data_IF_496838813470
#
_entry.id   IF_496838813470
#
_cell.length_a   1.000
_cell.length_b   1.000
_cell.length_c   1.000
_cell.angle_alpha   90.00
_cell.angle_beta   90.00
_cell.angle_gamma   90.00
#
_symmetry.space_group_name_H-M   'P 1'
#
loop_
_entity.id
_entity.type
_entity.pdbx_description
1 polymer ?
#
# COMPACT_ATOMS: atom_id res chain seq x y z
N UNK A 1 42.71 3.97 2.10
CA UNK A 1 41.98 4.81 0.87
C UNK A 1 40.69 4.12 0.68
N UNK A 2 39.51 4.18 0.63
CA UNK A 2 38.15 3.71 0.51
C UNK A 2 37.43 3.53 -1.12
N UNK A 3 37.56 2.38 -1.38
CA UNK A 3 37.26 2.13 -2.92
C UNK A 3 36.14 2.64 -2.37
N UNK A 4 34.84 3.58 -3.56
CA UNK A 4 33.19 3.41 -3.42
C UNK A 4 32.93 2.35 -4.39
N UNK A 5 31.97 1.85 -3.64
CA UNK A 5 31.45 0.28 -4.22
C UNK A 5 30.42 1.34 -5.23
N UNK A 6 30.72 0.70 -6.65
CA UNK A 6 29.60 0.89 -7.37
C UNK A 6 28.90 -0.27 -7.14
N UNK A 7 27.69 0.37 -6.50
CA UNK A 7 26.71 -0.18 -6.31
C UNK A 7 25.16 0.02 -7.72
N UNK A 8 24.82 -1.06 -7.88
CA UNK A 8 24.23 -0.67 -9.19
C UNK A 8 23.10 0.42 -9.14
N UNK A 9 23.07 1.54 -9.73
CA UNK A 9 21.71 2.42 -9.09
C UNK A 9 20.97 1.80 -10.03
N UNK A 10 20.00 1.49 -9.40
CA UNK A 10 18.75 0.95 -10.16
C UNK A 10 18.26 2.26 -10.50
N UNK A 11 18.00 2.48 -12.03
CA UNK A 11 17.19 3.45 -12.76
C UNK A 11 15.95 3.24 -12.05
N UNK A 12 15.30 3.48 -10.35
CA UNK A 12 14.46 3.76 -10.08
C UNK A 12 13.49 4.98 -10.42
N UNK A 13 13.51 5.26 -12.01
CA UNK A 13 12.90 6.39 -12.07
C UNK A 13 11.19 6.47 -11.18
N UNK A 14 11.81 6.76 -9.65
CA UNK A 14 10.47 7.32 -8.55
C UNK A 14 10.12 8.28 -9.02
N UNK A 15 8.71 8.27 -9.76
CA UNK A 15 8.01 9.13 -10.47
C UNK A 15 7.96 10.36 -9.62
N UNK A 16 9.03 11.48 -9.81
CA UNK A 16 8.88 12.38 -8.79
C UNK A 16 8.48 12.89 -7.25
N UNK A 17 9.07 11.50 -6.57
CA UNK A 17 8.72 11.50 -5.39
C UNK A 17 10.35 12.12 -4.32
N UNK A 18 9.90 12.37 -3.13
CA UNK A 18 10.66 13.15 -2.38
C UNK A 18 11.75 12.00 -2.65
N UNK A 19 12.97 11.77 -2.90
CA UNK A 19 14.28 11.01 -2.78
C UNK A 19 14.30 10.89 -1.13
N UNK A 20 14.21 11.95 -0.31
CA UNK A 20 14.30 11.71 0.89
C UNK A 20 13.53 10.74 1.83
N UNK A 21 12.84 10.44 1.67
CA UNK A 21 12.04 9.38 2.22
C UNK A 21 13.03 8.05 2.00
N UNK A 22 13.26 7.73 1.30
CA UNK A 22 14.18 6.43 0.29
C UNK A 22 15.75 6.50 1.15
N UNK A 23 16.10 7.96 0.69
CA UNK A 23 17.45 7.72 1.23
C UNK A 23 17.52 7.88 3.20
N UNK A 24 16.33 8.25 3.93
CA UNK A 24 16.08 8.27 5.48
C UNK A 24 16.25 6.72 5.21
N UNK A 25 15.39 5.70 4.43
CA UNK A 25 15.58 4.57 4.62
C UNK A 25 16.79 3.71 4.82
N UNK A 26 17.37 3.49 3.47
CA UNK A 26 18.84 3.49 2.82
C UNK A 26 19.60 3.72 4.86
N UNK A 27 19.47 4.73 5.06
CA UNK A 27 20.30 5.42 6.12
C UNK A 27 20.27 4.74 6.88
N UNK A 28 18.54 4.22 8.02
CA UNK A 28 18.02 3.88 9.02
C UNK A 28 18.26 2.57 8.78
N UNK A 29 18.11 1.80 7.98
CA UNK A 29 17.92 0.19 7.89
C UNK A 29 19.51 -0.21 7.71
N UNK A 30 20.30 0.67 7.11
CA UNK A 30 21.69 0.43 6.41
C UNK A 30 21.67 -0.42 5.52
N UNK A 31 21.08 -0.73 4.67
CA UNK A 31 20.43 -1.54 3.12
C UNK A 31 20.46 -1.16 2.40
N UNK A 32 20.10 -1.73 1.28
CA UNK A 32 19.56 -1.63 -0.32
C UNK A 32 18.49 -1.74 -0.58
N UNK A 33 17.20 -1.13 -0.83
CA UNK A 33 16.09 -1.29 -1.10
C UNK A 33 15.89 -2.38 -2.10
N UNK A 34 14.95 -3.35 -2.17
CA UNK A 34 14.55 -4.25 -2.97
C UNK A 34 13.22 -4.01 -3.00
N UNK A 35 12.66 -3.37 -4.11
CA UNK A 35 11.51 -2.78 -4.43
C UNK A 35 10.27 -4.03 -5.41
N UNK A 36 9.33 -4.11 -4.61
CA UNK A 36 7.84 -4.53 -4.78
C UNK A 36 7.71 -4.25 -6.39
N UNK A 37 7.34 -5.44 -7.62
CA UNK A 37 6.73 -4.69 -8.60
C UNK A 37 5.51 -4.35 -8.64
N UNK A 38 4.44 -4.51 -7.25
CA UNK A 38 3.33 -4.25 -7.21
C UNK A 38 3.27 -3.11 -6.46
N UNK A 39 2.25 -2.17 -7.05
CA UNK A 39 1.82 -0.85 -5.81
C UNK A 39 0.40 -1.17 -4.93
N UNK A 40 0.94 -0.64 -4.47
CA UNK A 40 -0.88 -0.07 -3.43
C UNK A 40 -1.14 0.85 -4.21
N UNK A 41 -2.62 0.66 -4.69
CA UNK A 41 -3.45 1.93 -5.17
C UNK A 41 -2.56 2.20 -6.10
N UNK A 42 -1.47 1.66 -7.11
CA UNK A 42 -0.90 2.30 -7.85
C UNK A 42 -0.18 3.11 -7.64
N UNK A 43 -0.07 4.14 -6.76
CA UNK A 43 0.92 5.12 -6.18
C UNK A 43 1.73 4.93 -5.41
N UNK A 44 1.47 3.89 -3.95
CA UNK A 44 2.19 3.60 -3.23
C UNK A 44 3.50 2.05 -3.21
N UNK A 45 4.42 2.13 -3.78
CA UNK A 45 4.99 1.20 -3.69
C UNK A 45 5.43 0.65 -2.33
N UNK A 46 6.13 -0.75 -2.06
CA UNK A 46 6.85 -1.22 -0.89
C UNK A 46 7.92 -1.55 -1.41
N UNK A 47 8.82 -0.83 -0.58
CA UNK A 47 10.58 -1.48 -0.37
C UNK A 47 10.84 -2.50 0.91
N UNK A 48 11.47 -3.23 0.47
CA UNK A 48 12.11 -4.25 1.39
C UNK A 48 13.68 -3.95 2.00
N UNK A 49 14.06 -3.83 2.75
CA UNK A 49 15.27 -3.93 3.37
C UNK A 49 15.59 -4.86 4.26
N UNK A 50 16.60 -5.84 4.02
CA UNK A 50 16.94 -7.11 4.54
C UNK A 50 18.63 -6.87 5.26
N UNK A 51 18.84 -7.10 6.74
CA UNK A 51 19.68 -7.09 7.43
C UNK A 51 19.38 -7.56 8.74
N UNK A 52 20.87 -7.96 9.33
CA UNK A 52 21.33 -8.14 10.88
C UNK A 52 19.75 -9.19 11.38
N UNK A 53 19.71 -9.68 10.39
CA UNK A 53 18.70 -11.07 11.11
C UNK A 53 17.27 -10.12 10.59
N UNK A 54 17.06 -9.38 10.64
CA UNK A 54 15.28 -8.41 10.28
C UNK A 54 15.26 -7.81 8.82
N UNK A 55 13.83 -8.19 8.27
CA UNK A 55 13.55 -7.67 7.58
C UNK A 55 12.21 -6.83 7.33
N UNK A 56 12.66 -5.73 7.23
CA UNK A 56 11.76 -3.91 7.42
C UNK A 56 11.34 -3.86 5.83
N UNK A 57 9.80 -3.84 5.77
CA UNK A 57 9.20 -3.40 4.48
C UNK A 57 8.50 -2.03 4.72
N UNK A 58 8.55 -0.88 4.27
CA UNK A 58 8.49 0.61 4.40
C UNK A 58 7.27 0.63 2.62
N UNK A 59 6.34 1.27 3.10
CA UNK A 59 5.82 2.40 2.02
C UNK A 59 7.23 3.21 1.38
N UNK A 60 6.66 3.39 0.17
CA UNK A 60 7.38 4.81 -0.73
C UNK A 60 6.52 5.02 -1.64
N UNK A 61 6.09 6.55 -1.19
CA UNK A 61 5.01 6.93 -2.18
C UNK A 61 3.83 7.47 -1.30
N UNK A 62 3.74 6.85 0.21
CA UNK A 62 2.76 7.65 0.65
C UNK A 62 2.59 9.13 1.36
N UNK A 63 3.88 9.66 1.70
CA UNK A 63 3.68 11.00 1.80
C UNK A 63 3.16 11.56 0.99
N UNK A 64 3.05 11.11 -0.27
CA UNK A 64 2.36 11.86 -1.80
C UNK A 64 1.54 11.97 -1.16
N UNK A 65 0.52 11.38 -1.04
CA UNK A 65 -0.95 11.19 0.12
C UNK A 65 -1.05 12.62 0.72
N UNK A 66 -2.00 13.54 0.35
CA UNK A 66 -1.90 14.30 1.25
C UNK A 66 -3.49 13.68 2.16
N UNK A 67 -3.00 14.17 3.52
CA UNK A 67 -3.92 14.30 4.33
C UNK A 67 -4.27 15.20 5.32
N UNK A 68 -5.34 15.75 5.43
CA UNK A 68 -5.70 17.23 6.18
C UNK A 68 -4.97 17.67 7.24
N UNK A 69 -4.84 18.33 6.79
CA UNK A 69 -3.39 19.06 8.40
C UNK A 69 -2.17 18.35 8.64
N UNK A 70 -1.97 17.04 8.13
CA UNK A 70 -0.80 16.42 8.76
C UNK A 70 0.07 16.46 7.92
N UNK A 71 1.47 16.57 8.24
CA UNK A 71 2.80 16.36 7.55
C UNK A 71 2.90 14.91 6.56
N UNK A 72 3.96 14.84 5.45
CA UNK A 72 4.29 14.11 4.77
C UNK A 72 5.13 12.69 5.80
N UNK A 73 3.80 11.37 5.21
CA UNK A 73 4.42 10.36 5.78
C UNK A 73 4.70 8.66 5.57
N UNK A 74 5.55 8.26 5.85
CA UNK A 74 5.43 6.86 5.24
C UNK A 74 5.32 5.82 6.74
N UNK A 75 5.32 4.66 6.41
CA UNK A 75 4.94 3.76 7.29
C UNK A 75 5.82 2.70 6.91
N UNK A 76 5.89 1.98 8.20
CA UNK A 76 6.78 0.39 7.97
C UNK A 76 6.47 -0.46 8.90
N UNK A 77 6.80 -1.46 8.68
CA UNK A 77 6.91 -2.93 9.38
C UNK A 77 8.23 -3.49 9.76
N UNK A 78 8.32 -4.02 10.49
CA UNK A 78 10.10 -4.74 10.82
C UNK A 78 9.53 -6.12 11.61
N UNK A 79 9.73 -6.77 10.64
CA UNK A 79 10.21 -8.38 11.44
C UNK A 79 11.31 -9.41 11.78
N UNK A 80 11.48 -10.48 12.00
CA UNK A 80 12.86 -11.19 11.73
C UNK A 80 12.79 -11.70 9.57
N UNK A 81 14.34 -12.14 9.84
CA UNK A 81 14.30 -12.23 8.48
C UNK A 81 13.32 -13.41 7.98
N UNK A 82 13.23 -13.49 6.34
CA UNK A 82 12.34 -14.32 6.09
C UNK A 82 11.27 -14.65 6.33
N UNK A 83 10.40 -13.48 7.24
CA UNK A 83 9.15 -13.23 7.33
C UNK A 83 8.50 -12.34 6.68
N UNK A 84 9.10 -11.66 5.76
CA UNK A 84 9.03 -10.17 4.97
C UNK A 84 7.86 -10.30 3.93
N UNK A 85 7.28 -10.88 3.71
CA UNK A 85 5.77 -11.36 3.71
C UNK A 85 4.29 -10.62 4.33
N UNK A 86 5.00 -10.90 5.59
CA UNK A 86 3.60 -10.21 6.63
C UNK A 86 3.67 -9.39 6.94
N UNK A 87 4.81 -8.42 6.88
CA UNK A 87 5.61 -7.01 6.91
C UNK A 87 4.97 -6.26 5.90
N UNK A 88 4.86 -7.18 4.53
CA UNK A 88 4.23 -5.92 3.13
C UNK A 88 2.80 -6.58 3.26
N UNK A 89 1.90 -7.13 3.95
CA UNK A 89 0.25 -7.37 4.00
C UNK A 89 0.28 -6.70 4.98
N UNK A 90 0.79 -6.21 6.20
CA UNK A 90 0.53 -5.21 7.23
C UNK A 90 0.61 -3.94 6.50
N UNK A 91 1.77 -3.43 6.01
CA UNK A 91 1.99 -2.04 5.37
C UNK A 91 1.01 -1.92 4.37
N UNK A 92 0.44 -2.70 3.69
CA UNK A 92 -0.53 -2.98 2.62
C UNK A 92 -1.48 -2.43 3.17
N UNK A 93 -1.84 -3.30 4.31
CA UNK A 93 -3.51 -3.07 5.06
C UNK A 93 -3.74 -1.59 5.43
N UNK A 94 -2.50 -1.36 6.37
CA UNK A 94 -2.55 0.34 7.03
C UNK A 94 -2.12 1.13 5.89
N UNK A 95 -1.27 1.41 4.58
CA UNK A 95 -1.43 1.90 3.58
C UNK A 95 -3.26 2.25 3.05
N UNK A 96 -3.69 1.02 2.91
CA UNK A 96 -5.16 1.10 2.50
C UNK A 96 -6.44 1.65 3.31
N UNK A 97 -5.93 1.15 4.82
CA UNK A 97 -7.12 2.05 5.80
C UNK A 97 -6.83 3.73 5.86
N UNK A 98 -5.44 3.80 6.33
CA UNK A 98 -4.77 5.38 6.10
C UNK A 98 -5.94 5.89 4.71
N UNK A 99 -5.54 5.71 3.19
CA UNK A 99 -5.99 6.21 2.58
C UNK A 99 -8.17 6.01 2.54
N UNK A 100 -8.39 4.89 2.15
CA UNK A 100 -9.59 4.75 1.79
C UNK A 100 -10.93 4.84 2.80
N UNK A 101 -10.30 4.53 4.12
CA UNK A 101 -11.05 4.08 5.45
C UNK A 101 -11.28 5.90 6.50
N UNK A 102 -9.64 5.73 6.10
CA UNK A 102 -9.64 7.04 7.72
C UNK A 102 -9.47 8.42 6.89
N UNK A 103 -9.11 8.19 5.69
CA UNK A 103 -8.66 9.98 5.10
C UNK A 103 -7.79 10.32 6.04
N UNK A 104 -6.61 9.30 6.33
CA UNK A 104 -5.67 10.33 7.46
C UNK A 104 -4.62 9.36 8.24
N UNK A 105 -3.81 9.86 8.86
CA UNK A 105 -2.90 8.34 9.59
C UNK A 105 -3.44 7.47 9.99
N UNK A 106 -3.37 6.55 10.70
CA UNK A 106 -3.47 5.15 11.60
C UNK A 106 -3.61 6.04 12.89
N UNK A 107 -4.48 6.16 13.53
CA UNK A 107 -4.03 6.69 15.45
C UNK A 107 -2.92 6.25 15.81
N UNK A 108 -2.14 6.97 16.54
CA UNK A 108 -0.86 6.10 17.55
C UNK A 108 -1.47 5.52 18.45
N UNK A 109 -0.52 4.74 19.00
CA UNK A 109 -1.28 3.63 20.17
C UNK A 109 -2.85 2.99 19.98
N UNK A 110 -3.53 3.25 19.28
CA UNK A 110 -4.69 2.71 19.30
C UNK A 110 -4.55 1.68 18.06
N UNK A 111 -5.04 -0.16 18.93
CA UNK A 111 -4.62 -0.83 17.85
C UNK A 111 -5.98 -1.14 16.83
N UNK A 112 -5.72 -1.02 15.92
CA UNK A 112 -6.82 -1.68 14.80
C UNK A 112 -7.00 -3.60 14.82
N UNK A 113 -7.74 -3.84 15.20
CA UNK A 113 -7.75 -4.75 15.45
C UNK A 113 -8.60 -5.16 14.11
N UNK A 114 -8.71 -6.39 13.28
CA UNK A 114 -9.57 -7.04 12.31
C UNK A 114 -10.21 -8.78 12.63
N UNK A 115 -11.35 -8.99 12.55
CA UNK A 115 -12.08 -10.48 12.51
C UNK A 115 -11.36 -11.64 12.55
N UNK A 116 -10.62 -11.45 11.53
CA UNK A 116 -9.41 -13.01 11.19
C UNK A 116 -8.07 -12.45 11.00
N UNK A 117 -7.30 -13.54 11.32
CA UNK A 117 -5.58 -13.32 10.78
C UNK A 117 -5.62 -12.58 9.45
N UNK A 118 -4.54 -11.58 9.29
CA UNK A 118 -4.53 -11.08 8.20
C UNK A 118 -3.20 -11.86 7.60
N UNK A 119 -2.57 -12.29 8.54
CA UNK A 119 -1.25 -13.34 7.56
C UNK A 119 -2.15 -14.81 8.16
N UNK A 120 -2.30 -15.68 7.20
CA UNK A 120 -2.82 -16.75 6.92
C UNK A 120 -1.96 -18.04 7.45
N UNK A 121 -2.16 -18.40 8.52
CA UNK A 121 -1.61 -19.92 9.69
C UNK A 121 -0.68 -19.06 10.66
N UNK A 122 -1.18 -17.37 11.06
CA UNK A 122 -0.53 -16.78 12.30
C UNK A 122 -1.77 -16.18 13.24
N UNK A 123 -1.34 -16.07 14.52
CA UNK A 123 -2.04 -15.45 15.51
C UNK A 123 -2.26 -13.74 15.14
N UNK A 124 -1.91 -13.46 14.28
CA UNK A 124 -1.84 -11.54 14.07
C UNK A 124 -3.00 -11.08 13.49
N UNK A 125 -3.59 -10.79 14.28
CA UNK A 125 -5.50 -9.83 14.55
C UNK A 125 -5.54 -8.47 14.47
N UNK A 126 -4.24 -7.90 15.00
CA UNK A 126 -4.53 -6.51 14.93
C UNK A 126 -2.81 -5.85 14.69
N UNK A 127 -3.16 -4.20 14.14
CA UNK A 127 -2.05 -3.82 14.10
C UNK A 127 -1.82 -2.38 14.57
N UNK A 128 -1.14 -2.10 15.43
CA UNK A 128 -0.59 -0.66 16.11
C UNK A 128 0.58 0.33 15.36
N UNK A 129 0.05 1.35 14.99
CA UNK A 129 1.12 2.45 14.88
C UNK A 129 1.70 2.93 16.40
N UNK A 130 2.80 3.06 16.28
CA UNK A 130 3.46 3.67 16.98
C UNK A 130 4.14 4.67 16.53
N UNK A 131 5.02 5.70 17.47
CA UNK A 131 5.72 7.05 17.21
C UNK A 131 7.29 6.81 18.35
N UNK A 132 8.16 7.62 17.86
CA UNK A 132 9.46 7.67 18.42
C UNK A 132 9.87 7.32 19.93
N UNK A 133 8.86 7.28 21.01
CA UNK A 133 8.90 6.72 22.42
C UNK A 133 8.67 5.31 22.31
N UNK A 134 8.00 4.04 21.58
CA UNK A 134 8.81 3.27 21.15
C UNK A 134 9.85 2.42 21.49
N UNK A 135 10.82 3.12 20.11
CA UNK A 135 12.12 3.04 20.56
C UNK A 135 13.07 3.60 20.70
N UNK A 136 13.00 4.86 21.50
CA UNK A 136 13.48 6.00 21.86
C UNK A 136 14.36 6.34 20.21
N UNK A 137 13.70 6.35 19.28
CA UNK A 137 14.39 6.91 17.96
C UNK A 137 13.89 8.18 17.40
N UNK A 138 14.55 8.77 16.65
CA UNK A 138 13.50 10.33 16.28
C UNK A 138 12.58 9.75 14.95
N UNK A 139 11.72 9.92 14.51
CA UNK A 139 11.01 8.98 13.37
C UNK A 139 11.02 10.34 12.15
N UNK A 140 11.64 11.50 13.05
CA UNK A 140 11.48 12.94 11.68
C UNK A 140 12.55 12.43 10.56
N UNK A 141 12.06 12.79 9.57
CA UNK A 141 12.96 12.25 8.32
C UNK A 141 13.02 14.07 8.09
N UNK A 142 14.52 13.97 7.76
CA UNK A 142 15.15 15.38 6.82
C UNK A 142 15.68 15.80 5.73
N UNK A 143 15.89 16.70 5.10
CA UNK A 143 16.29 16.72 3.64
C UNK A 143 17.92 17.15 4.52
N UNK A 144 18.91 16.83 3.74
CA UNK A 144 20.14 17.50 3.72
C UNK A 144 20.46 18.63 4.20
N UNK A 145 19.66 19.49 4.27
CA UNK A 145 19.78 20.69 4.90
C UNK A 145 19.62 20.70 6.08
N UNK A 146 18.83 19.54 6.88
CA UNK A 146 18.22 19.25 8.38
C UNK A 146 17.21 19.71 8.36
N UNK A 147 16.12 19.99 7.14
CA UNK A 147 14.61 20.61 7.30
C UNK A 147 13.92 19.29 7.53
N UNK A 148 13.19 19.34 8.40
CA UNK A 148 12.40 18.39 8.45
C UNK A 148 10.67 18.48 7.11
N UNK A 149 11.53 16.87 6.14
CA UNK A 149 10.58 16.96 5.43
C UNK A 149 9.41 15.81 5.82
N UNK A 150 8.85 15.45 6.95
CA UNK A 150 7.99 14.66 7.38
C UNK A 150 8.31 13.71 8.32
N UNK A 151 7.71 12.27 8.04
CA UNK A 151 7.75 11.72 9.76
C UNK A 151 7.58 10.11 9.14
N UNK A 152 8.13 9.36 10.13
CA UNK A 152 8.01 7.52 10.11
C UNK A 152 7.13 7.41 10.83
N UNK A 153 6.64 6.34 10.51
CA UNK A 153 5.65 5.38 11.46
C UNK A 153 5.39 3.90 11.32
N UNK A 154 6.07 3.66 12.77
CA UNK A 154 6.62 2.28 12.67
C UNK A 154 5.09 1.19 12.66
N UNK A 155 4.76 0.24 12.76
CA UNK A 155 3.55 -1.05 12.52
C UNK A 155 4.36 -1.90 13.06
N UNK A 156 3.60 -1.99 14.38
CA UNK A 156 3.65 -3.00 15.51
C UNK A 156 2.15 -4.18 15.06
N UNK A 157 2.64 -5.28 15.08
CA UNK A 157 1.79 -6.14 14.43
C UNK A 157 1.74 -7.16 15.61
N UNK A 158 0.30 -7.64 16.21
CA UNK A 158 -0.62 -7.71 17.32
C UNK A 158 -0.97 -9.10 17.11
N UNK A 159 -1.01 -9.70 18.33
CA UNK A 159 -1.80 -11.06 18.52
C UNK A 159 -3.11 -10.06 18.43
N UNK A 160 -4.46 -10.85 18.97
CA UNK A 160 -5.83 -10.79 19.40
C UNK A 160 -5.73 -10.38 20.82
N UNK A 161 -5.01 -11.10 21.73
CA UNK A 161 -5.18 -11.02 23.05
C UNK A 161 -4.13 -9.65 23.11
N UNK A 162 -3.11 -9.74 22.31
CA UNK A 162 -2.09 -8.69 22.68
C UNK A 162 -3.10 -6.95 22.03
N UNK A 163 -3.87 -7.14 21.51
CA UNK A 163 -4.63 -5.47 20.42
C UNK A 163 -5.77 -5.67 21.68
N UNK A 164 -6.53 -6.65 22.25
CA UNK A 164 -7.24 -6.67 23.50
C UNK A 164 -6.59 -5.82 24.50
N UNK A 165 -5.48 -6.57 25.17
CA UNK A 165 -5.22 -6.19 26.34
C UNK A 165 -4.41 -4.80 26.43
N UNK A 166 -3.68 -4.18 24.75
CA UNK A 166 -3.71 -2.67 25.06
C UNK A 166 -5.04 -1.82 24.50
N UNK A 167 -5.96 -2.39 24.27
CA UNK A 167 -7.33 -1.50 23.61
C UNK A 167 -7.66 -1.07 25.27
N UNK A 168 -7.46 -2.34 26.09
CA UNK A 168 -8.34 -2.52 27.72
C UNK A 168 -7.68 -1.50 28.45
N UNK A 169 -6.26 -2.18 28.53
CA UNK A 169 -5.74 -1.36 29.34
C UNK A 169 -4.30 -0.51 29.00
N UNK A 170 -4.33 0.13 27.99
CA UNK A 170 -3.60 1.55 27.13
C UNK A 170 -1.95 0.53 26.61
N UNK A 171 -1.65 1.45 25.85
CA UNK A 171 -0.56 1.09 25.20
C UNK A 171 0.80 0.72 26.01
N UNK A 172 0.96 1.09 27.27
CA UNK A 172 2.11 0.72 28.43
C UNK A 172 2.39 -0.21 28.34
N UNK A 173 1.12 -1.39 28.44
CA UNK A 173 1.59 -2.99 28.54
C UNK A 173 2.43 -3.48 27.64
N UNK A 174 2.12 -3.62 26.24
CA UNK A 174 3.26 -3.50 24.97
C UNK A 174 4.69 -2.81 25.05
N UNK A 175 4.56 -1.53 25.86
CA UNK A 175 5.86 -0.72 25.92
C UNK A 175 6.67 -1.30 26.81
N UNK A 176 6.05 -1.66 27.98
CA UNK A 176 6.78 -2.62 28.71
C UNK A 176 7.47 -4.10 28.59
N UNK A 177 6.60 -4.59 27.26
CA UNK A 177 7.11 -6.20 27.15
C UNK A 177 8.37 -5.50 26.00
N UNK A 178 8.16 -4.95 25.52
CA UNK A 178 9.14 -4.56 24.33
C UNK A 178 10.43 -3.91 25.16
N UNK A 179 10.37 -3.18 26.17
CA UNK A 179 11.51 -2.76 26.88
C UNK A 179 12.31 -3.99 27.50
N UNK A 180 11.45 -5.06 27.95
CA UNK A 180 11.74 -6.21 29.01
C UNK A 180 12.32 -7.21 27.83
N UNK A 181 11.54 -7.11 26.11
CA UNK A 181 11.93 -8.34 25.60
C UNK A 181 12.27 -7.43 23.97
N UNK A 182 13.45 -7.14 23.87
CA UNK A 182 13.79 -6.32 22.60
C UNK A 182 13.53 -7.05 21.53
N UNK A 183 12.74 -6.60 20.62
CA UNK A 183 12.26 -7.38 19.21
C UNK A 183 11.48 -8.89 19.35
N UNK A 184 10.74 -8.64 20.66
CA UNK A 184 9.74 -10.01 20.51
C UNK A 184 8.23 -9.78 19.76
N UNK A 185 8.19 -8.33 19.57
CA UNK A 185 7.34 -8.30 18.31
C UNK A 185 7.46 -8.74 17.04
N UNK A 186 8.59 -9.19 16.77
CA UNK A 186 9.15 -8.98 14.59
C UNK A 186 9.16 -10.14 14.74
N UNK A 187 9.07 -11.33 15.76
CA UNK A 187 8.38 -12.60 15.58
C UNK A 187 6.52 -12.73 15.34
N UNK A 188 6.68 -13.26 14.07
CA UNK A 188 4.96 -13.54 13.62
C UNK A 188 4.63 -14.85 14.02
N UNK A 189 5.48 -15.84 14.49
CA UNK A 189 5.38 -16.69 14.83
C UNK A 189 4.88 -17.11 15.97
N UNK A 190 5.30 -16.02 16.96
CA UNK A 190 5.00 -15.72 18.46
C UNK A 190 3.62 -16.02 18.79
N UNK A 191 3.96 -16.68 20.66
CA UNK A 191 2.42 -16.99 20.87
C UNK A 191 2.06 -15.38 21.47
N UNK A 192 1.40 -15.19 22.35
CA UNK A 192 0.86 -14.42 23.05
C UNK A 192 1.59 -13.49 24.23
N UNK A 193 2.23 -12.63 23.59
CA UNK A 193 3.14 -11.96 25.08
C UNK A 193 2.42 -10.95 26.09
N UNK A 194 1.17 -10.97 26.27
CA UNK A 194 0.13 -10.27 26.77
C UNK A 194 -0.94 -10.99 26.79
N UNK A 195 -1.75 -11.76 27.44
CA UNK A 195 -2.62 -11.88 27.45
C UNK A 195 -3.94 -11.12 27.98
N UNK A 196 -5.17 -10.77 27.45
CA UNK A 196 -6.10 -9.76 27.62
C UNK A 196 -6.33 -9.63 29.05
N UNK A 197 -5.64 -10.13 30.18
CA UNK A 197 -5.69 -8.95 31.31
C UNK A 197 -4.78 -8.28 31.34
N UNK A 198 -3.88 -7.72 30.58
CA UNK A 198 -2.84 -6.90 30.77
C UNK A 198 -1.71 -7.68 31.41
N UNK A 199 -1.61 -9.30 31.72
CA UNK A 199 -0.37 -9.89 32.08
C UNK A 199 0.50 -10.12 31.31
N UNK A 200 1.55 -9.46 32.08
CA UNK A 200 2.84 -10.39 30.67
C UNK A 200 2.88 -11.91 30.75
N UNK A 201 2.92 -12.64 29.66
CA UNK A 201 3.24 -13.80 29.10
C UNK A 201 3.95 -14.45 29.24
N UNK A 202 5.09 -14.48 30.49
CA UNK A 202 6.44 -15.10 30.68
C UNK A 202 5.79 -16.83 29.96
N UNK A 203 5.87 -16.65 28.91
CA UNK A 203 6.24 -18.03 28.58
C UNK A 203 5.54 -19.88 29.18
N UNK A 204 3.96 -19.27 29.32
CA UNK A 204 3.37 -20.16 30.12
C UNK A 204 3.48 -21.93 29.28
N UNK A 205 3.81 -22.98 29.65
CA UNK A 205 3.12 -23.91 29.97
C UNK A 205 1.82 -23.40 31.13
N UNK A 206 0.83 -23.55 31.14
CA UNK A 206 -0.10 -23.70 32.13
C UNK A 206 0.72 -24.92 32.88
N UNK A 207 0.64 -24.33 34.14
CA UNK A 207 0.78 -25.44 35.64
C UNK A 207 -0.65 -26.11 35.19
N UNK A 208 -0.86 -27.04 34.95
CA UNK A 208 -1.94 -27.72 35.21
C UNK A 208 -2.44 -27.33 36.68
N UNK A 209 -3.84 -26.73 36.69
CA UNK A 209 -3.91 -26.34 37.95
C UNK A 209 -4.83 -27.72 38.97
N UNK A 210 -3.09 -28.04 39.54
CA UNK A 210 -3.39 -29.44 40.43
C UNK A 210 -5.10 -29.87 40.73
N UNK A 211 -5.91 -28.99 40.60
CA UNK A 211 -7.56 -28.89 40.99
C UNK A 211 -8.44 -29.76 39.65
N UNK A 212 -7.53 -29.67 38.51
CA UNK A 212 -8.40 -30.02 37.00
C UNK A 212 -8.50 -31.73 37.15
N UNK A 213 -9.46 -32.54 37.97
CA UNK A 213 -9.46 -34.07 37.90
C UNK A 213 -9.03 -34.81 36.97
N UNK A 214 -8.14 -35.68 36.54
CA UNK A 214 -7.73 -35.85 35.55
C UNK A 214 -8.71 -37.19 34.52
N UNK A 215 -9.06 -36.36 33.90
CA UNK A 215 -10.05 -37.11 32.34
C UNK A 215 -9.38 -38.55 32.50
N UNK A 216 -10.55 -39.37 32.95
CA UNK A 216 -9.96 -40.60 32.51
C UNK A 216 -9.41 -41.00 31.18
N UNK A 217 -8.72 -41.91 31.30
CA UNK A 217 -8.25 -42.41 29.68
C UNK A 217 -9.42 -43.13 29.24
N UNK A 218 -10.62 -42.49 28.23
CA UNK A 218 -11.43 -43.20 27.51
C UNK A 218 -10.70 -44.86 27.08
N UNK A 219 -11.80 -45.74 27.02
CA UNK A 219 -11.05 -47.51 26.53
C UNK A 219 -10.73 -47.41 24.91
N UNK A 220 -9.47 -48.23 25.13
CA UNK A 220 -8.94 -48.12 23.90
C UNK A 220 -10.46 -48.79 22.79
N UNK A 221 -10.35 -48.15 21.54
CA UNK A 221 -11.34 -48.88 20.17
C UNK A 221 -10.18 -48.73 19.59
N UNK A 222 -10.33 -50.08 19.00
CA UNK A 222 -9.25 -50.56 17.39
C UNK A 222 -9.17 -49.63 16.89
N UNK A 223 -8.42 -49.73 15.48
CA UNK A 223 -7.43 -49.59 14.62
C UNK A 223 -8.79 -50.07 13.77
N UNK A 224 -9.94 -49.98 12.79
CA UNK A 224 -10.26 -50.00 11.47
C UNK A 224 -9.43 -50.05 10.57
N UNK A 225 -9.20 -50.68 9.73
CA UNK A 225 -8.31 -50.67 8.54
C UNK A 225 -9.72 -50.43 7.46
N UNK A 226 -8.99 -49.71 6.45
CA UNK A 226 -9.72 -50.04 5.19
C UNK A 226 -9.04 -48.30 4.02
N UNK A 227 -8.09 -48.84 3.07
CA UNK A 227 -8.07 -47.96 2.29
C UNK A 227 -8.59 -48.67 1.01
N UNK A 228 -9.12 -47.64 -0.08
CA UNK A 228 -8.21 -48.24 -1.50
C UNK A 228 -8.44 -46.42 -2.10
N UNK A 229 -7.51 -46.99 -3.09
CA UNK A 229 -6.60 -46.16 -3.79
C UNK A 229 -7.25 -45.58 -5.03
N UNK A 230 -6.53 -45.04 -5.65
CA UNK A 230 -7.30 -43.90 -6.95
C UNK A 230 -7.53 -44.52 -7.94
N UNK A 231 -8.91 -43.19 -8.76
CA UNK A 231 -9.33 -43.42 -10.08
C UNK A 231 -8.81 -42.43 -10.79
N UNK A 232 -7.62 -42.82 -11.48
CA UNK A 232 -7.34 -41.90 -12.87
C UNK A 232 -8.18 -42.07 -13.91
N UNK A 233 -9.54 -40.95 -14.00
CA UNK A 233 -9.39 -40.48 -15.20
C UNK A 233 -8.98 -39.53 -16.38
N UNK A 234 -8.39 -40.04 -16.93
CA UNK A 234 -7.48 -39.05 -18.39
C UNK A 234 -8.40 -37.86 -18.66
N UNK A 235 -7.47 -37.15 -18.77
CA UNK A 235 -8.34 -35.57 -19.98
C UNK A 235 -7.38 -35.36 -21.17
N UNK A 236 -7.93 -35.75 -21.89
CA UNK A 236 -7.29 -35.37 -23.72
C UNK A 236 -6.12 -33.94 -23.72
N UNK A 237 -5.00 -34.09 -24.84
CA UNK A 237 -4.45 -33.34 -25.03
C UNK A 237 -5.03 -32.31 -26.22
N UNK A 238 -5.02 -31.16 -26.08
CA UNK A 238 -5.60 -30.42 -26.79
C UNK A 238 -4.29 -29.66 -28.00
N UNK A 239 -3.93 -30.26 -28.87
CA UNK A 239 -3.15 -29.66 -30.18
C UNK A 239 -3.61 -28.57 -30.48
N UNK A 240 -2.90 -27.14 -30.40
CA UNK A 240 -2.89 -26.11 -31.05
C UNK A 240 -2.66 -26.09 -32.67
N UNK A 241 -3.11 -25.75 -33.17
CA UNK A 241 -2.84 -25.51 -34.72
C UNK A 241 -1.45 -24.35 -35.01
N UNK A 242 -0.59 -25.08 -35.82
CA UNK A 242 0.59 -23.81 -36.41
C UNK A 242 -0.06 -22.89 -37.38
N UNK A 243 0.42 -21.90 -36.72
CA UNK A 243 0.35 -20.40 -37.48
C UNK A 243 0.95 -20.26 -38.59
N UNK A 244 1.04 -20.36 -40.00
CA UNK A 244 2.13 -20.67 -40.91
C UNK A 244 2.85 -18.92 -41.16
N UNK A 245 3.61 -18.80 -41.45
CA UNK A 245 4.10 -17.45 -41.58
C UNK A 245 4.21 -17.20 -43.44
N UNK A 246 3.81 -16.72 -43.89
CA UNK A 246 3.83 -16.39 -45.83
C UNK A 246 4.67 -14.65 -45.38
N UNK A 247 5.38 -14.69 -46.63
CA UNK A 247 6.64 -13.34 -47.09
C UNK A 247 5.53 -12.37 -47.79
N UNK A 248 5.39 -11.18 -47.68
CA UNK A 248 5.08 -9.97 -48.42
C UNK A 248 5.99 -9.07 -48.78
N UNK A 249 6.47 -8.67 -49.89
CA UNK A 249 6.98 -8.30 -51.05
C UNK A 249 7.37 -6.82 -50.33
N UNK A 250 8.25 -6.38 -50.15
CA UNK A 250 9.25 -4.77 -51.01
C UNK A 250 8.10 -4.15 -52.11
N UNK A 251 8.89 -2.45 -51.87
CA UNK A 251 8.60 -1.90 -52.95
C UNK A 251 7.85 -0.78 -52.57
N UNK A 252 8.41 0.25 -52.80
CA UNK A 252 8.44 1.58 -53.44
C UNK A 252 8.44 3.12 -52.64
N UNK A 253 9.99 3.69 -53.15
CA UNK A 253 10.32 5.01 -52.94
C UNK A 253 9.50 5.86 -53.16
N UNK A 254 9.54 7.08 -52.42
CA UNK A 254 8.88 8.32 -52.92
C UNK A 254 9.71 9.38 -52.15
N UNK A 255 9.80 10.10 -53.43
CA UNK A 255 11.12 11.32 -52.93
C UNK A 255 11.41 12.40 -51.96
N UNK A 256 12.56 13.03 -52.21
CA UNK A 256 13.08 14.28 -50.94
C UNK A 256 12.66 15.09 -51.59
N UNK A 257 11.98 15.87 -50.21
CA UNK A 257 11.29 17.37 -50.42
C UNK A 257 11.95 17.86 -49.25
N UNK A 258 12.83 19.30 -49.51
CA UNK A 258 13.20 20.05 -48.85
C UNK A 258 12.47 20.65 -47.27
N UNK A 259 13.05 20.15 -46.12
CA UNK A 259 12.48 21.39 -45.16
C UNK A 259 13.15 22.27 -44.88
N UNK A 260 12.39 23.55 -44.67
CA UNK A 260 13.40 24.69 -44.00
C UNK A 260 13.88 24.51 -42.68
N UNK A 261 14.53 25.28 -42.35
CA UNK A 261 14.72 25.52 -41.03
C UNK A 261 14.46 26.54 -40.33
N UNK A 262 13.60 26.26 -39.40
CA UNK A 262 13.13 27.18 -38.43
C UNK A 262 11.79 26.54 -37.32
N UNK A 263 12.78 26.04 -36.12
CA UNK A 263 12.25 25.67 -35.26
C UNK A 263 11.48 26.74 -34.48
N UNK A 264 10.39 27.02 -33.99
CA UNK A 264 10.08 27.88 -33.06
C UNK A 264 10.26 27.20 -31.42
N UNK A 265 11.30 27.98 -30.51
CA UNK A 265 11.53 27.50 -29.43
C UNK A 265 10.03 27.58 -28.42
N UNK A 266 9.39 26.13 -28.03
CA UNK A 266 8.22 26.54 -27.13
C UNK A 266 8.98 26.19 -26.20
N UNK A 267 9.32 27.38 -25.24
CA UNK A 267 9.44 27.00 -23.94
C UNK A 267 8.38 25.56 -23.26
N UNK A 268 9.30 24.55 -22.96
CA UNK A 268 8.87 23.55 -22.32
C UNK A 268 9.12 23.48 -20.94
N UNK A 269 8.82 24.31 -20.52
CA UNK A 269 8.79 24.59 -19.01
C UNK A 269 7.83 23.57 -18.27
N UNK A 270 7.62 21.96 -18.37
CA UNK A 270 6.75 21.79 -17.91
C UNK A 270 8.23 21.18 -16.76
N UNK A 271 7.79 22.13 -15.21
CA UNK A 271 8.37 21.57 -14.16
C UNK A 271 8.20 20.22 -13.22
N UNK A 272 8.47 19.77 -12.45
CA UNK A 272 7.76 18.29 -11.84
C UNK A 272 6.46 18.67 -11.44
N UNK A 273 5.37 18.05 -12.00
CA UNK A 273 4.21 18.40 -11.83
C UNK A 273 3.44 17.35 -10.77
N UNK A 274 4.44 16.69 -10.25
CA UNK A 274 3.73 15.59 -9.60
C UNK A 274 3.08 15.96 -8.26
N UNK A 275 3.70 16.99 -7.68
CA UNK A 275 3.08 16.65 -6.14
C UNK A 275 2.07 18.11 -5.93
N UNK A 276 1.75 18.83 -6.75
CA UNK A 276 0.91 19.58 -6.99
C UNK A 276 -0.72 18.90 -7.28
N UNK A 277 -0.75 18.18 -7.96
CA UNK A 277 -1.56 17.05 -8.29
C UNK A 277 -2.61 16.48 -6.92
N UNK A 278 -1.50 16.24 -5.86
CA UNK A 278 -2.37 15.49 -5.28
C UNK A 278 -2.67 16.75 -3.98
N UNK A 279 -2.41 17.79 -4.05
CA UNK A 279 -2.79 18.51 -3.55
C UNK A 279 -4.19 19.27 -4.02
N UNK A 280 -5.06 18.70 -5.12
CA UNK A 280 -6.65 19.28 -5.20
C UNK A 280 -7.61 18.50 -4.67
N UNK A 281 -8.36 18.93 -4.68
CA UNK A 281 -9.60 18.79 -3.54
C UNK A 281 -10.67 18.38 -5.43
N UNK A 282 -11.14 17.77 -5.53
CA UNK A 282 -12.29 17.10 -6.55
C UNK A 282 -13.50 16.74 -5.80
N UNK A 283 -14.71 17.15 -6.48
CA UNK A 283 -16.11 17.35 -6.11
C UNK A 283 -16.52 15.53 -6.55
N UNK A 284 -16.70 14.66 -6.19
CA UNK A 284 -16.94 13.16 -6.17
C UNK A 284 -18.36 13.08 -5.71
N UNK A 285 -19.22 12.39 -7.05
CA UNK A 285 -20.20 11.64 -6.30
C UNK A 285 -20.51 11.06 -5.54
N UNK A 286 -21.26 10.99 -4.17
CA UNK A 286 -21.51 10.55 -3.16
C UNK A 286 -22.01 9.18 -3.52
N UNK A 287 -22.39 8.99 -4.61
CA UNK A 287 -22.81 7.46 -5.11
C UNK A 287 -21.58 6.52 -5.60
N UNK A 288 -20.50 7.00 -5.31
CA UNK A 288 -18.91 6.37 -5.62
C UNK A 288 -18.77 5.44 -4.64
N UNK A 289 -18.83 5.98 -3.29
CA UNK A 289 -18.55 5.28 -1.93
C UNK A 289 -19.66 3.84 -2.36
N UNK A 290 -20.15 3.68 -2.67
CA UNK A 290 -20.63 2.05 -3.28
C UNK A 290 -20.84 1.44 -4.16
N UNK A 291 -20.66 2.52 -5.41
CA UNK A 291 -20.22 2.29 -6.36
C UNK A 291 -18.61 2.46 -7.93
N UNK A 292 -17.80 2.34 -6.76
CA UNK A 292 -16.14 2.32 -7.20
C UNK A 292 -16.06 1.27 -8.27
N UNK A 293 -15.73 1.41 -9.66
CA UNK A 293 -14.53 2.56 -9.66
C UNK A 293 -15.38 3.91 -10.31
N UNK A 294 -14.76 5.01 -9.96
CA UNK A 294 -15.05 6.30 -11.31
C UNK A 294 -15.04 5.79 -12.71
N UNK A 295 -16.06 6.50 -12.96
CA UNK A 295 -16.23 6.09 -14.59
C UNK A 295 -15.78 7.33 -15.77
N UNK A 296 -15.86 8.36 -14.95
CA UNK A 296 -15.83 9.66 -15.71
C UNK A 296 -15.02 11.13 -14.27
N UNK A 297 -14.23 11.53 -15.08
CA UNK A 297 -13.80 12.42 -14.19
C UNK A 297 -13.67 13.58 -14.98
N UNK A 298 -13.91 15.16 -14.87
CA UNK A 298 -13.59 16.16 -15.76
C UNK A 298 -12.71 16.97 -15.07
N UNK A 299 -12.32 17.96 -15.80
CA UNK A 299 -12.03 19.59 -15.27
C UNK A 299 -13.10 20.37 -15.46
N UNK A 300 -13.38 21.02 -14.77
CA UNK A 300 -14.50 22.14 -15.04
C UNK A 300 -14.15 23.25 -15.52
N UNK A 301 -14.64 24.23 -16.34
CA UNK A 301 -14.05 25.45 -16.81
C UNK A 301 -13.92 26.22 -15.27
N UNK A 302 -13.78 25.83 -14.07
CA UNK A 302 -13.83 26.46 -13.25
C UNK A 302 -12.14 26.16 -12.76
N UNK A 303 -11.87 25.23 -13.43
CA UNK A 303 -10.59 24.19 -12.69
C UNK A 303 -10.92 23.46 -12.11
N UNK A 304 -11.94 23.40 -11.27
CA UNK A 304 -11.56 22.29 -10.65
C UNK A 304 -12.86 20.95 -11.08
N UNK A 305 -11.98 19.61 -10.53
CA UNK A 305 -12.21 18.33 -10.98
C UNK A 305 -13.45 17.71 -10.09
N UNK A 306 -14.13 17.07 -11.08
CA UNK A 306 -15.18 16.72 -10.69
C UNK A 306 -15.33 15.42 -11.27
N UNK A 307 -15.72 14.06 -10.40
CA UNK A 307 -15.47 13.19 -11.13
C UNK A 307 -16.83 11.94 -10.51
N UNK A 308 -17.26 11.29 -11.36
CA UNK A 308 -18.42 10.11 -10.77
C UNK A 308 -18.81 9.01 -11.70
N UNK A 309 -19.73 7.85 -11.19
CA UNK A 309 -19.69 6.58 -11.72
C UNK A 309 -19.79 6.37 -13.20
N UNK A 310 -20.69 7.68 -13.59
CA UNK A 310 -21.80 7.04 -14.80
C UNK A 310 -22.89 6.36 -14.49
N UNK A 311 -22.91 5.32 -13.32
CA UNK A 311 -24.50 4.73 -12.89
C UNK A 311 -25.26 5.34 -12.31
N UNK A 312 -25.38 6.79 -11.83
CA UNK A 312 -25.61 7.50 -11.12
C UNK A 312 -27.45 7.94 -11.99
N UNK A 313 -28.36 7.86 -11.31
CA UNK A 313 -29.78 7.90 -11.28
C UNK A 313 -30.02 8.90 -12.33
N UNK A 314 -30.78 9.73 -13.42
CA UNK A 314 -31.41 10.62 -14.21
C UNK A 314 -31.89 11.93 -12.86
N UNK A 315 -30.90 13.19 -13.32
CA UNK A 315 -31.15 14.32 -12.06
C UNK A 315 -30.22 14.31 -10.67
N UNK A 316 -29.74 12.92 -10.88
CA UNK A 316 -29.33 13.11 -9.46
C UNK A 316 -27.51 13.69 -9.33
N UNK A 317 -26.94 14.35 -10.14
CA UNK A 317 -25.67 14.83 -10.84
C UNK A 317 -26.15 16.39 -10.67
N UNK A 318 -27.89 16.91 -10.78
CA UNK A 318 -28.03 17.91 -10.84
C UNK A 318 -28.23 18.74 -9.14
N UNK A 319 -28.25 18.01 -8.28
CA UNK A 319 -28.36 18.58 -6.87
C UNK A 319 -26.86 18.40 -6.39
N UNK A 320 -26.42 20.01 -6.01
CA UNK A 320 -25.36 19.55 -5.76
C UNK A 320 -24.81 18.98 -4.11
N UNK A 321 -25.39 18.71 -3.53
CA UNK A 321 -25.68 17.97 -2.14
C UNK A 321 -25.26 16.66 -2.09
N UNK A 322 -25.45 16.13 -3.35
CA UNK A 322 -25.04 14.63 -4.20
C UNK A 322 -23.48 14.70 -4.00
N UNK A 323 -22.45 15.83 -4.24
CA UNK A 323 -21.14 15.79 -3.92
C UNK A 323 -20.67 15.78 -2.38
N UNK A 324 -19.74 15.86 -2.57
CA UNK A 324 -18.36 15.85 -1.56
C UNK A 324 -16.73 16.13 -2.02
N UNK A 325 -16.64 16.59 -0.91
CA UNK A 325 -15.17 16.94 -1.38
C UNK A 325 -14.23 15.78 -1.11
N UNK A 326 -13.26 15.35 -1.81
CA UNK A 326 -12.24 14.42 -1.69
C UNK A 326 -10.75 15.08 -2.04
N UNK A 327 -9.65 14.48 -1.78
CA UNK A 327 -8.33 14.78 -2.39
C UNK A 327 -8.60 13.67 -3.75
N UNK A 328 -7.95 14.30 -5.03
CA UNK A 328 -7.69 14.00 -5.94
C UNK A 328 -6.63 12.79 -5.53
N UNK A 329 -5.54 12.40 -4.64
CA UNK A 329 -5.18 11.72 -4.69
C UNK A 329 -5.58 10.54 -4.29
N UNK A 330 -6.95 10.61 -3.60
CA UNK A 330 -7.42 9.13 -3.10
C UNK A 330 -8.14 8.43 -4.56
N UNK A 331 -8.17 9.34 -5.47
CA UNK A 331 -9.09 9.06 -6.89
C UNK A 331 -7.76 8.02 -7.67
N UNK A 332 -6.33 9.29 -7.46
CA UNK A 332 -5.73 8.43 -8.31
C UNK A 332 -5.25 7.41 -7.26
N UNK A 333 -4.94 7.25 -6.26
CA UNK A 333 -4.67 6.24 -5.73
C UNK A 333 -5.22 4.73 -5.78
N UNK A 334 -6.87 4.55 -6.52
CA UNK A 334 -8.11 3.78 -6.83
C UNK A 334 -7.70 3.74 -8.20
N UNK A 335 -7.11 4.40 -9.10
CA UNK A 335 -7.31 4.32 -10.63
C UNK A 335 -6.03 5.37 -10.88
N UNK A 336 -5.01 4.94 -11.02
CA UNK A 336 -3.57 5.48 -11.37
C UNK A 336 -3.41 5.53 -12.52
N UNK A 337 -4.18 4.67 -13.60
CA UNK A 337 -4.64 5.30 -14.79
C UNK A 337 -4.60 6.33 -15.45
N UNK A 338 -5.81 7.22 -14.61
CA UNK A 338 -6.06 8.85 -14.36
C UNK A 338 -4.80 9.65 -14.68
N UNK A 339 -3.64 9.54 -13.93
CA UNK A 339 -2.55 10.23 -13.33
C UNK A 339 -1.79 11.00 -14.57
N UNK A 340 -1.99 10.69 -15.66
CA UNK A 340 -1.37 11.11 -17.13
C UNK A 340 -2.91 12.23 -17.03
N UNK A 341 -3.79 11.98 -17.14
CA UNK A 341 -4.88 13.15 -17.24
C UNK A 341 -4.90 14.19 -16.31
N UNK A 342 -4.86 13.68 -15.06
CA UNK A 342 -5.38 14.54 -14.03
C UNK A 342 -3.97 15.63 -14.10
N UNK A 343 -2.61 15.13 -14.23
CA UNK A 343 -1.37 15.85 -14.88
C UNK A 343 -1.56 17.32 -15.86
N UNK A 344 -2.74 16.89 -16.49
CA UNK A 344 -2.13 17.19 -17.85
C UNK A 344 -3.66 18.16 -18.51
N UNK A 345 -4.47 18.19 -17.80
CA UNK A 345 -5.94 18.11 -17.99
C UNK A 345 -5.84 19.41 -18.00
N UNK A 346 -6.59 20.20 -19.26
CA UNK A 346 -6.94 21.56 -18.95
C UNK A 346 -8.48 21.77 -18.51
N UNK A 347 -8.63 23.19 -18.18
CA UNK A 347 -10.51 23.27 -18.04
C UNK A 347 -11.20 23.24 -19.17
N UNK A 348 -12.24 22.79 -18.92
CA UNK A 348 -13.30 21.89 -20.37
C UNK A 348 -12.85 20.66 -20.47
N UNK A 349 -11.98 19.78 -20.02
CA UNK A 349 -11.44 18.15 -20.73
C UNK A 349 -12.23 17.19 -20.06
N UNK A 350 -12.30 15.84 -20.06
CA UNK A 350 -12.97 15.18 -19.18
C UNK A 350 -11.42 13.96 -19.99
N UNK A 351 -12.14 12.36 -18.62
CA UNK A 351 -11.53 11.09 -19.23
C UNK A 351 -12.66 10.65 -18.78
N UNK A 352 -13.50 9.84 -19.41
CA UNK A 352 -13.88 8.57 -19.52
C UNK A 352 -13.67 7.29 -20.09
N UNK A 353 -14.20 6.81 -18.73
CA UNK A 353 -13.98 4.81 -18.91
C UNK A 353 -14.55 4.36 -19.86
N UNK A 354 -14.38 3.37 -20.99
CA UNK A 354 -15.14 2.87 -21.76
C UNK A 354 -14.63 1.69 -21.98
N UNK A 355 -15.16 0.76 -21.24
CA UNK A 355 -15.05 -0.89 -21.26
C UNK A 355 -13.61 -1.06 -20.28
N UNK A 356 -12.36 -1.03 -20.90
CA UNK A 356 -10.96 -1.13 -19.77
C UNK A 356 -9.57 -0.11 -19.66
N UNK A 357 -10.41 1.03 -20.82
CA UNK A 357 -9.71 2.02 -21.23
C UNK A 357 -10.12 3.29 -20.62
N UNK A 358 -9.38 4.25 -20.66
CA UNK A 358 -9.84 5.51 -20.71
C UNK A 358 -9.70 6.87 -22.27
N UNK A 359 -11.61 7.09 -22.99
CA UNK A 359 -11.01 8.34 -23.52
C UNK A 359 -10.96 9.30 -23.31
N UNK A 360 -10.46 10.08 -23.32
CA UNK A 360 -9.95 11.79 -23.20
C UNK A 360 -10.85 12.23 -24.50
N UNK A 361 -11.17 14.11 -23.91
CA UNK A 361 -11.72 14.88 -24.79
C UNK A 361 -12.00 16.21 -24.32
N UNK A 362 -13.00 16.83 -24.77
CA UNK A 362 -13.39 18.45 -24.74
C UNK A 362 -14.67 18.68 -24.17
N UNK A 363 -15.53 19.22 -23.44
CA UNK A 363 -16.71 19.31 -23.19
C UNK A 363 -17.24 20.71 -24.18
N UNK A 364 -17.99 19.75 -25.01
CA UNK A 364 -18.95 20.90 -26.20
C UNK A 364 -18.50 20.34 -27.07
N UNK A 365 -18.04 19.59 -27.57
CA UNK A 365 -17.22 18.87 -28.77
C UNK A 365 -18.26 17.82 -29.37
N UNK A 366 -19.78 17.75 -28.85
CA UNK A 366 -20.58 16.54 -29.22
C UNK A 366 -21.50 16.91 -30.38
#
# INVERSE_FOLDING_TARGET
MTVPRKGAVIDVSLRSGSDVFAIDFERRFSAVPTLAPERIGGLVSTALYEGHGTATVASLGLERVIFAGEEPLEVYCEVRAGQHAAAAVAVTRAVRRMVEDLGGPLPLHDPWLVAHPFVPGTKLHGIVAVDAAWRGMDMGVYDASGRRRGRVIELVLLTEHEAIAASEHGFGVLSQVASQRPGAFRDIRRNDLVDPSGAIGFGWPRRRRDDEPAALPDEAGEPSSVAPAPDESAAPVVTAPSVREEPSTAGAGVPDAGVPDEEPSVATGLGPIGDEVLGIHIRVSRYVRKHLPIRWLQRGEDGVFVGWTADEPEGYLDDPDNFEWWSLGVILFEQPDLEPYATSALPGTYAKRVLSHWEYGTLGER
#
